data_IF_708229119820
#
_entry.id   IF_708229119820
#
_cell.length_a   1.000
_cell.length_b   1.000
_cell.length_c   1.000
_cell.angle_alpha   90.00
_cell.angle_beta   90.00
_cell.angle_gamma   90.00
#
_symmetry.space_group_name_H-M   'P 1'
#
loop_
_entity.id
_entity.type
_entity.pdbx_description
1 polymer ?
#
# COMPACT_ATOMS: atom_id res chain seq x y z
N UNK A 1 -18.46 2.09 12.44
CA UNK A 1 -17.40 1.70 11.50
C UNK A 1 -16.14 2.35 12.00
N UNK A 2 -15.51 1.14 12.34
CA UNK A 2 -13.76 1.35 13.32
C UNK A 2 -12.98 1.46 12.20
N UNK A 3 -13.08 2.46 11.04
CA UNK A 3 -11.65 3.06 10.15
C UNK A 3 -11.10 3.99 10.98
N UNK A 4 -10.91 4.19 12.08
CA UNK A 4 -9.93 4.91 12.64
C UNK A 4 -8.90 4.33 13.17
N UNK A 5 -9.03 3.05 13.74
CA UNK A 5 -7.99 2.38 14.28
C UNK A 5 -6.82 1.41 13.27
N UNK A 6 -6.97 1.61 11.93
CA UNK A 6 -5.72 0.99 11.32
C UNK A 6 -4.72 2.16 10.86
N UNK A 7 -3.84 1.62 11.59
CA UNK A 7 -2.54 2.12 11.30
C UNK A 7 -1.39 1.55 10.52
N UNK A 8 -1.72 0.26 10.09
CA UNK A 8 -1.16 -0.58 9.00
C UNK A 8 -1.15 0.03 7.73
N UNK A 9 -0.09 -0.47 6.86
CA UNK A 9 0.02 -0.06 5.65
C UNK A 9 -0.21 -0.65 4.84
N UNK A 10 -1.06 -0.29 3.67
CA UNK A 10 -2.05 -1.38 2.63
C UNK A 10 -1.69 -1.20 1.69
N UNK A 11 -1.72 -2.47 0.65
CA UNK A 11 -1.32 -2.92 -0.56
C UNK A 11 -2.30 -3.58 -1.27
N UNK A 12 -3.34 -2.56 -2.08
CA UNK A 12 -3.90 -3.06 -2.71
C UNK A 12 -3.24 -3.19 -4.64
N UNK A 13 -3.67 -4.48 -4.35
CA UNK A 13 -3.17 -5.26 -5.91
C UNK A 13 -4.43 -5.74 -6.46
N UNK A 14 -4.63 -5.03 -7.78
CA UNK A 14 -6.17 -5.05 -8.59
C UNK A 14 -5.61 -6.43 -9.67
N UNK A 15 -6.39 -7.15 -9.76
CA UNK A 15 -5.74 -7.87 -11.22
C UNK A 15 -7.43 -8.39 -12.06
N UNK A 16 -7.38 -7.60 -12.76
CA UNK A 16 -8.47 -7.38 -13.78
C UNK A 16 -8.84 -6.43 -14.70
N UNK A 17 -9.50 -6.99 -16.09
CA UNK A 17 -9.64 -6.11 -16.94
C UNK A 17 -10.41 -4.40 -16.38
N UNK A 18 -10.34 -3.21 -17.20
CA UNK A 18 -10.40 -1.89 -16.36
C UNK A 18 -11.09 -1.35 -15.74
N UNK A 19 -12.85 -2.29 -15.74
CA UNK A 19 -13.79 -2.02 -14.74
C UNK A 19 -13.51 -2.24 -13.13
N UNK A 20 -12.49 -3.18 -13.29
CA UNK A 20 -12.16 -3.81 -11.78
C UNK A 20 -11.55 -2.81 -10.85
N UNK A 21 -10.79 -1.87 -11.61
CA UNK A 21 -10.26 -0.81 -10.73
C UNK A 21 -11.40 0.33 -10.16
N UNK A 22 -12.71 0.17 -10.89
CA UNK A 22 -13.20 0.94 -10.02
C UNK A 22 -13.90 0.66 -8.76
N UNK A 23 -14.03 -1.12 -8.73
CA UNK A 23 -14.05 -1.63 -6.99
C UNK A 23 -13.36 -1.74 -5.93
N UNK A 24 -11.94 -1.05 -6.91
CA UNK A 24 -11.30 -0.80 -5.60
C UNK A 24 -10.60 0.82 -5.36
N UNK A 25 -11.15 1.33 -6.35
CA UNK A 25 -10.83 3.07 -5.97
C UNK A 25 -11.56 3.56 -5.10
N UNK A 26 -13.13 2.97 -4.58
CA UNK A 26 -13.57 3.91 -3.66
C UNK A 26 -12.83 3.12 -2.29
N UNK A 27 -12.67 2.21 -1.70
CA UNK A 27 -11.79 2.56 -0.76
C UNK A 27 -10.43 2.80 -0.44
N UNK A 28 -9.54 2.50 -2.06
CA UNK A 28 -7.88 3.32 -1.82
C UNK A 28 -8.48 4.99 -2.04
N UNK A 29 -9.03 5.52 -2.41
CA UNK A 29 -9.68 7.00 -2.19
C UNK A 29 -9.87 7.54 -1.06
N UNK A 30 -11.06 6.58 -0.16
CA UNK A 30 -11.37 6.74 1.18
C UNK A 30 -10.21 6.63 2.23
N UNK A 31 -8.94 5.69 2.16
CA UNK A 31 -8.34 5.57 3.09
C UNK A 31 -7.15 7.16 2.50
N UNK A 32 -6.68 7.25 1.12
CA UNK A 32 -6.00 8.08 0.81
C UNK A 32 -6.22 10.22 1.23
N UNK A 33 -7.45 9.93 1.25
CA UNK A 33 -7.76 10.92 1.72
C UNK A 33 -7.89 11.07 3.20
N UNK A 34 -7.66 10.40 3.99
CA UNK A 34 -7.44 9.72 5.63
C UNK A 34 -6.18 10.33 5.96
N UNK A 35 -5.19 10.25 4.58
CA UNK A 35 -3.57 9.98 5.13
C UNK A 35 -3.49 8.79 5.51
N UNK A 36 -3.70 7.80 5.19
CA UNK A 36 -3.32 6.17 5.26
C UNK A 36 -2.55 5.96 4.53
N UNK A 37 -1.45 5.13 5.29
CA UNK A 37 -0.24 4.62 4.04
C UNK A 37 -1.03 4.04 3.00
N UNK A 38 -1.58 3.49 2.23
CA UNK A 38 -2.10 3.17 0.93
C UNK A 38 -1.56 2.92 -0.70
N UNK A 39 -0.92 1.95 -1.20
CA UNK A 39 -0.89 1.89 -2.63
C UNK A 39 -1.82 0.77 -3.13
N UNK A 40 -1.83 1.46 -4.85
CA UNK A 40 -2.92 0.79 -5.37
C UNK A 40 -2.44 0.38 -6.93
N UNK A 41 -1.69 -1.33 -6.85
CA UNK A 41 -1.16 -1.47 -8.29
C UNK A 41 -1.79 -1.82 -8.61
N UNK A 42 -2.01 -2.08 -10.26
CA UNK A 42 -3.14 -2.42 -11.09
C UNK A 42 -2.05 -3.02 -12.11
N UNK A 43 -1.82 -4.12 -12.12
CA UNK A 43 -1.28 -5.63 -13.30
C UNK A 43 -2.57 -5.44 -14.54
N UNK A 44 -1.93 -4.97 -15.22
CA UNK A 44 -2.66 -4.65 -16.82
C UNK A 44 -2.50 -6.30 -17.44
N UNK A 45 -3.09 -7.31 -16.76
CA UNK A 45 -3.82 -8.80 -17.48
C UNK A 45 -5.18 -8.79 -17.45
N UNK A 46 -5.51 -9.16 -18.44
CA UNK A 46 -6.78 -9.52 -18.91
C UNK A 46 -7.79 -10.92 -18.12
N UNK A 47 -6.61 -11.73 -17.89
CA UNK A 47 -6.85 -13.48 -17.20
C UNK A 47 -6.74 -13.29 -15.60
N UNK A 48 -7.13 -13.84 -14.73
CA UNK A 48 -7.10 -14.34 -13.74
C UNK A 48 -5.54 -14.84 -13.50
N UNK A 49 -4.97 -13.99 -12.60
CA UNK A 49 -3.46 -13.58 -12.42
C UNK A 49 -3.34 -14.95 -12.24
N UNK A 50 -4.05 -15.91 -11.30
CA UNK A 50 -3.32 -17.74 -11.42
C UNK A 50 -2.73 -18.18 -12.34
N UNK A 51 -3.52 -18.34 -13.62
CA UNK A 51 -2.81 -18.86 -15.21
C UNK A 51 -1.53 -18.21 -15.92
N UNK A 52 -1.10 -17.28 -15.62
CA UNK A 52 -0.21 -16.45 -16.18
C UNK A 52 0.95 -16.68 -15.19
N UNK A 53 1.95 -17.35 -15.31
CA UNK A 53 3.25 -17.55 -14.67
C UNK A 53 4.10 -16.02 -14.48
N UNK A 54 3.88 -15.03 -15.36
CA UNK A 54 4.75 -13.60 -15.59
C UNK A 54 3.61 -12.77 -14.33
N UNK A 55 2.45 -12.72 -14.74
CA UNK A 55 1.73 -12.44 -13.92
C UNK A 55 1.18 -12.59 -12.33
N UNK A 56 1.25 -14.12 -12.35
CA UNK A 56 1.71 -14.40 -11.04
C UNK A 56 3.18 -13.81 -9.94
N UNK A 57 4.37 -13.68 -10.73
CA UNK A 57 5.67 -13.46 -10.30
C UNK A 57 5.30 -11.91 -9.96
N UNK A 58 4.59 -11.35 -10.70
CA UNK A 58 4.45 -9.49 -10.64
C UNK A 58 4.09 -9.69 -9.59
N UNK A 59 2.65 -10.28 -9.44
CA UNK A 59 2.07 -10.06 -8.58
C UNK A 59 2.44 -10.59 -6.80
N UNK A 60 3.00 -11.43 -6.52
CA UNK A 60 3.64 -12.10 -5.94
C UNK A 60 4.97 -11.36 -5.35
N UNK A 61 5.97 -11.11 -5.91
CA UNK A 61 6.90 -10.35 -6.06
C UNK A 61 6.61 -8.95 -5.40
N UNK A 62 6.16 -8.44 -5.92
CA UNK A 62 4.81 -6.69 -5.11
C UNK A 62 4.74 -7.19 -3.75
N UNK A 63 4.33 -8.16 -3.97
CA UNK A 63 3.58 -8.20 -2.03
C UNK A 63 4.91 -9.02 -1.15
N UNK A 64 6.15 -9.29 -1.94
CA UNK A 64 7.43 -9.66 -0.86
C UNK A 64 7.95 -7.91 -0.78
N UNK A 65 8.14 -8.05 -1.86
CA UNK A 65 8.58 -6.60 -1.51
C UNK A 65 8.07 -5.51 -1.37
N UNK A 66 6.66 -5.48 -0.88
CA UNK A 66 6.09 -4.67 0.33
C UNK A 66 6.06 -4.84 1.57
N UNK A 67 6.24 -6.28 2.21
CA UNK A 67 6.41 -6.62 3.52
C UNK A 67 8.12 -6.71 3.96
N UNK A 68 9.14 -6.95 2.69
CA UNK A 68 10.48 -6.29 3.10
C UNK A 68 10.88 -4.70 3.18
N UNK A 69 9.72 -4.20 2.49
CA UNK A 69 9.79 -2.59 2.96
C UNK A 69 9.64 -2.22 4.38
N UNK A 70 8.51 -2.79 4.55
CA UNK A 70 7.82 -1.99 6.01
C UNK A 70 8.39 -2.96 6.95
N UNK A 71 8.86 -4.35 7.08
CA UNK A 71 9.04 -5.07 7.80
C UNK A 71 10.68 -5.14 8.04
N UNK A 72 11.15 -5.13 7.26
CA UNK A 72 13.01 -5.29 7.05
C UNK A 72 13.63 -4.11 7.12
N UNK A 73 13.12 -2.74 6.33
CA UNK A 73 13.31 -1.85 6.15
C UNK A 73 14.58 -2.02 4.34
N UNK A 74 14.09 -3.23 4.40
CA UNK A 74 14.83 -3.55 2.36
C UNK A 74 14.14 -3.02 1.51
N UNK A 75 15.02 -3.13 0.71
CA UNK A 75 14.69 -2.25 -0.70
C UNK A 75 15.75 -2.77 -1.86
N UNK A 76 14.96 -3.66 -2.78
CA UNK A 76 15.40 -4.41 -4.07
C UNK A 76 16.41 -3.15 -5.22
N UNK A 77 17.75 -3.50 -4.71
CA UNK A 77 18.38 -2.92 -5.97
C UNK A 77 17.83 -2.27 -7.59
N UNK A 78 17.09 -3.50 -7.90
CA UNK A 78 16.74 -3.46 -9.09
C UNK A 78 15.98 -1.67 -9.58
N UNK A 79 16.72 -1.17 -10.69
CA UNK A 79 16.33 -0.04 -11.34
C UNK A 79 14.74 0.06 -11.97
N UNK A 80 14.45 -1.05 -12.49
CA UNK A 80 12.61 -1.12 -12.49
C UNK A 80 11.72 -0.83 -11.24
N UNK A 81 12.54 -0.93 -9.79
CA UNK A 81 11.56 -0.91 -8.80
C UNK A 81 11.68 0.24 -7.83
N UNK A 82 12.73 1.40 -8.72
CA UNK A 82 13.43 2.46 -8.02
C UNK A 82 11.63 3.17 -7.86
N UNK A 83 10.78 3.65 -8.78
CA UNK A 83 9.79 4.65 -8.89
C UNK A 83 8.97 3.64 -8.15
N UNK A 84 8.57 3.14 -7.31
CA UNK A 84 7.57 1.75 -6.59
C UNK A 84 8.58 1.95 -5.11
N UNK A 85 10.02 2.40 -4.86
CA UNK A 85 9.88 2.35 -3.42
C UNK A 85 10.03 4.25 -3.11
N UNK A 86 10.51 4.47 -4.13
CA UNK A 86 10.07 6.17 -4.13
C UNK A 86 8.50 6.50 -3.77
N UNK A 87 7.83 5.95 -4.15
CA UNK A 87 6.40 6.20 -3.69
C UNK A 87 6.25 5.74 -1.99
N UNK A 88 6.74 4.44 -1.98
CA UNK A 88 6.38 4.10 -0.86
C UNK A 88 7.54 4.59 0.37
N UNK A 89 8.65 5.34 0.39
CA UNK A 89 8.87 6.59 0.57
C UNK A 89 8.59 7.45 1.64
N UNK A 90 7.31 8.08 0.62
CA UNK A 90 6.64 8.95 1.02
C UNK A 90 5.67 8.48 1.74
N UNK A 91 4.90 7.12 1.70
CA UNK A 91 4.13 6.56 2.23
C UNK A 91 4.34 6.44 3.84
N UNK A 92 5.92 6.18 4.14
CA UNK A 92 6.38 5.85 5.60
C UNK A 92 6.51 7.10 6.07
N UNK A 93 6.87 8.42 5.11
CA UNK A 93 6.72 9.46 6.00
C UNK A 93 5.48 9.92 6.26
N UNK A 94 4.51 9.81 5.84
CA UNK A 94 3.28 10.09 6.07
C UNK A 94 2.70 8.51 7.55
N UNK A 95 3.20 7.84 7.67
CA UNK A 95 2.83 6.85 8.55
C UNK A 95 3.50 7.24 9.48
N UNK A 96 4.86 8.13 9.54
CA UNK A 96 5.93 8.95 10.56
C UNK A 96 4.81 10.11 11.19
N UNK A 97 4.23 10.65 10.51
CA UNK A 97 3.14 11.80 10.94
C UNK A 97 2.39 11.31 11.68
N UNK A 98 1.60 10.60 11.04
CA UNK A 98 0.41 9.79 11.65
C UNK A 98 0.34 8.97 13.09
N UNK A 99 1.43 8.67 13.59
CA UNK A 99 2.47 8.24 14.35
C UNK A 99 2.34 9.18 16.24
N UNK A 100 3.27 9.99 15.00
CA UNK A 100 3.37 11.18 15.77
C UNK A 100 2.28 11.96 16.40
N UNK A 101 1.30 12.06 15.27
CA UNK A 101 0.08 12.72 15.75
C UNK A 101 -0.94 11.93 16.82
N UNK A 102 -0.60 10.36 16.77
CA UNK A 102 -1.68 9.67 17.71
C UNK A 102 -0.95 9.72 18.97
N UNK A 103 0.53 9.74 19.25
CA UNK A 103 0.95 10.09 20.48
C UNK A 103 1.12 11.49 21.05
N UNK A 104 0.58 12.69 20.30
CA UNK A 104 0.54 13.96 21.08
C UNK A 104 -1.12 13.71 21.51
N UNK A 105 -2.34 13.20 21.02
CA UNK A 105 -3.47 13.45 21.10
C UNK A 105 -3.32 12.75 22.45
N UNK A 106 -3.02 11.37 22.35
CA UNK A 106 -2.89 10.31 23.67
C UNK A 106 -2.38 11.33 25.24
N UNK A 107 -1.27 11.86 24.83
CA UNK A 107 -0.62 12.85 25.97
C UNK A 107 -1.41 13.53 26.31
N UNK A 108 -2.09 14.22 25.35
CA UNK A 108 -3.30 15.45 25.78
C UNK A 108 -4.11 14.76 26.26
N UNK A 109 -5.35 13.66 25.93
CA UNK A 109 -6.28 12.96 26.85
C UNK A 109 -5.77 12.50 28.27
N UNK A 110 -4.80 12.53 28.82
CA UNK A 110 -4.26 12.26 30.19
C UNK A 110 -3.68 13.57 31.18
N UNK A 111 -4.29 14.50 30.68
CA UNK A 111 -3.97 15.75 31.78
C UNK A 111 -5.94 16.12 31.65
#
# INVERSE_FOLDING_TARGET
MKARSTQAPLLLVNTGGGAYVFTMWQPYAGLRYLHKPVDLVRLNIDEHPHTNPAARMAAQGGTVDWFRFWLQDYEDPDAAKAEQYKRWHELKKMQDENDKKAASEAAQVSQ
#
